data_IF_807882274969
#
_entry.id   IF_807882274969
#
_cell.length_a   1.000
_cell.length_b   1.000
_cell.length_c   1.000
_cell.angle_alpha   90.00
_cell.angle_beta   90.00
_cell.angle_gamma   90.00
#
_symmetry.space_group_name_H-M   'P 1'
#
loop_
_entity.id
_entity.type
_entity.pdbx_description
1 polymer ?
#
# COMPACT_ATOMS: atom_id res chain seq x y z
N UNK A 1 40.80 -14.91 21.47
CA UNK A 1 38.75 -14.89 21.30
C UNK A 1 38.72 -13.49 21.83
N UNK A 2 38.80 -12.15 20.93
CA UNK A 2 38.94 -10.59 21.55
C UNK A 2 37.20 -10.56 22.18
N UNK A 3 37.03 -10.18 23.01
CA UNK A 3 35.73 -9.92 23.81
C UNK A 3 35.22 -8.66 23.39
N UNK A 4 33.72 -9.07 22.64
CA UNK A 4 33.14 -8.10 22.27
C UNK A 4 33.15 -6.66 23.10
N UNK A 5 32.60 -5.76 22.66
CA UNK A 5 32.84 -4.42 23.59
C UNK A 5 31.12 -4.50 23.75
N UNK A 6 31.42 -3.48 25.43
CA UNK A 6 30.17 -3.35 25.86
C UNK A 6 29.39 -2.10 25.71
N UNK A 7 28.09 -1.74 25.05
CA UNK A 7 27.90 -0.61 24.92
C UNK A 7 26.71 -0.42 25.24
N UNK A 8 26.89 0.66 26.18
CA UNK A 8 25.75 1.12 26.95
C UNK A 8 25.01 2.42 26.15
N UNK A 9 23.71 2.97 26.60
CA UNK A 9 22.79 4.00 26.17
C UNK A 9 22.35 4.54 27.13
N UNK A 10 22.35 5.77 27.89
CA UNK A 10 21.55 6.34 29.09
C UNK A 10 21.67 4.95 30.03
N UNK A 11 22.88 4.30 30.34
CA UNK A 11 22.96 3.99 31.77
C UNK A 11 22.53 2.38 31.67
N UNK A 12 21.48 2.63 29.86
CA UNK A 12 21.35 0.67 30.11
C UNK A 12 22.11 0.39 28.63
N UNK A 13 22.54 -1.08 29.27
CA UNK A 13 23.40 -2.13 28.48
C UNK A 13 22.77 -2.49 27.14
N UNK A 14 23.19 -2.07 25.86
CA UNK A 14 22.88 -2.58 24.35
C UNK A 14 23.10 -3.92 24.29
N UNK A 15 22.42 -4.81 24.03
CA UNK A 15 22.71 -6.64 23.61
C UNK A 15 23.18 -6.12 22.50
N UNK A 16 24.00 -7.27 21.75
CA UNK A 16 24.45 -6.90 20.53
C UNK A 16 23.54 -8.35 19.94
N UNK A 17 22.48 -7.66 19.05
CA UNK A 17 21.77 -8.87 18.16
C UNK A 17 21.97 -8.90 16.90
N UNK A 18 22.08 -10.37 16.57
CA UNK A 18 22.52 -10.91 15.45
C UNK A 18 21.98 -10.21 14.21
N UNK A 19 20.30 -10.06 14.66
CA UNK A 19 19.01 -9.45 13.48
C UNK A 19 18.15 -8.53 14.37
N UNK A 20 17.95 -7.38 13.78
CA UNK A 20 16.66 -6.76 14.75
C UNK A 20 15.85 -6.49 13.35
N UNK A 21 14.73 -5.79 13.70
CA UNK A 21 13.19 -5.60 13.23
C UNK A 21 13.57 -4.06 13.47
N UNK A 22 13.95 -3.15 12.51
CA UNK A 22 13.49 -1.73 12.32
C UNK A 22 11.93 -1.24 12.04
N UNK A 23 11.58 -0.02 13.05
CA UNK A 23 10.36 0.74 12.89
C UNK A 23 9.18 0.29 12.13
N UNK A 24 9.69 0.38 10.30
CA UNK A 24 9.42 0.24 9.30
C UNK A 24 9.15 -1.07 9.10
N UNK A 25 9.29 -2.07 9.94
CA UNK A 25 8.99 -3.79 9.55
C UNK A 25 10.52 -4.39 8.52
N UNK A 26 11.40 -3.99 8.18
CA UNK A 26 12.54 -4.23 7.53
C UNK A 26 13.35 -4.77 8.73
N UNK A 27 13.80 -5.26 8.15
CA UNK A 27 14.60 -6.64 9.42
C UNK A 27 16.42 -6.46 8.89
N UNK A 28 17.27 -6.01 9.34
CA UNK A 28 18.83 -6.05 9.58
C UNK A 28 19.34 -6.67 10.20
N UNK A 29 20.42 -7.53 9.12
CA UNK A 29 21.21 -8.57 9.95
C UNK A 29 22.20 -7.74 9.80
N UNK A 30 23.34 -8.09 10.74
CA UNK A 30 24.26 -7.64 11.21
C UNK A 30 25.73 -7.53 10.33
N UNK A 31 25.55 -8.32 8.87
CA UNK A 31 26.28 -7.83 8.11
C UNK A 31 25.61 -7.79 6.64
N UNK A 32 24.41 -6.89 7.16
CA UNK A 32 23.38 -6.66 6.16
C UNK A 32 23.18 -7.16 4.51
N UNK A 33 23.18 -8.98 4.79
CA UNK A 33 23.03 -9.77 4.06
C UNK A 33 21.52 -9.73 2.87
N UNK A 34 20.34 -9.37 4.21
CA UNK A 34 19.19 -9.34 3.82
C UNK A 34 18.67 -10.38 3.81
N UNK A 35 19.09 -11.60 3.72
CA UNK A 35 18.45 -13.07 3.52
C UNK A 35 17.47 -13.16 4.34
N UNK A 36 17.55 -13.19 5.54
CA UNK A 36 16.71 -13.43 6.45
C UNK A 36 15.17 -12.53 6.33
N UNK A 37 15.56 -10.74 5.65
CA UNK A 37 14.47 -9.88 5.97
C UNK A 37 13.94 -11.21 4.24
N UNK A 38 14.16 -11.20 3.40
CA UNK A 38 13.64 -12.22 2.14
C UNK A 38 12.76 -13.32 2.52
N UNK A 39 13.56 -13.63 3.74
CA UNK A 39 12.88 -14.98 3.87
C UNK A 39 11.15 -15.17 5.03
N UNK A 40 11.54 -14.06 5.90
CA UNK A 40 10.39 -13.96 6.13
C UNK A 40 9.44 -12.88 5.73
N UNK A 41 9.60 -11.71 4.68
CA UNK A 41 8.70 -11.29 3.50
C UNK A 41 8.25 -12.48 2.60
N UNK A 42 9.37 -13.63 2.27
CA UNK A 42 8.86 -14.82 1.39
C UNK A 42 7.47 -15.81 2.19
N UNK A 43 7.76 -15.80 3.42
CA UNK A 43 7.02 -16.42 3.97
C UNK A 43 5.72 -15.87 4.78
N UNK A 44 5.33 -14.50 4.29
CA UNK A 44 4.37 -13.53 4.48
C UNK A 44 3.87 -14.11 3.13
N UNK A 45 3.71 -13.95 1.81
CA UNK A 45 3.45 -14.18 0.83
C UNK A 45 3.17 -15.32 0.50
N UNK A 46 4.32 -16.68 0.93
CA UNK A 46 3.79 -18.34 0.48
C UNK A 46 2.35 -18.09 1.95
N UNK A 47 2.23 -17.69 3.10
CA UNK A 47 0.88 -17.71 3.49
C UNK A 47 -0.12 -17.45 2.92
N UNK A 48 -0.05 -15.87 2.99
CA UNK A 48 -0.97 -15.34 1.54
C UNK A 48 -1.83 -16.37 0.57
N UNK A 49 -0.95 -16.84 -0.28
CA UNK A 49 -1.28 -17.94 -0.95
C UNK A 49 -1.89 -18.94 -0.76
N UNK A 50 -1.39 -19.35 0.26
CA UNK A 50 -1.89 -20.87 1.24
C UNK A 50 -3.58 -20.22 1.37
N UNK A 51 -3.73 -19.60 1.68
CA UNK A 51 -5.11 -18.67 2.04
C UNK A 51 -5.67 -18.73 1.01
N UNK A 52 -5.39 -17.84 -0.03
CA UNK A 52 -5.82 -17.90 -1.17
C UNK A 52 -6.45 -19.45 -1.58
N UNK A 53 -5.64 -20.55 -1.79
CA UNK A 53 -5.84 -21.61 -2.19
C UNK A 53 -6.81 -22.30 -0.92
N UNK A 54 -7.10 -22.10 -0.33
CA UNK A 54 -8.04 -22.51 0.70
C UNK A 54 -9.50 -21.81 0.68
N UNK A 55 -9.19 -20.76 0.21
CA UNK A 55 -10.94 -20.27 -0.17
C UNK A 55 -11.38 -20.61 -2.00
N UNK A 56 -10.15 -21.01 -2.66
CA UNK A 56 -10.70 -21.84 -3.61
C UNK A 56 -11.00 -23.18 -3.38
N UNK A 57 -12.36 -23.52 -3.36
CA UNK A 57 -12.70 -24.74 -3.04
C UNK A 57 -12.10 -26.10 -3.63
N UNK A 58 -12.20 -27.09 -4.02
CA UNK A 58 -11.81 -28.55 -4.71
C UNK A 58 -12.13 -28.38 -6.30
N UNK A 59 -13.57 -27.67 -5.88
CA UNK A 59 -14.54 -27.83 -7.32
C UNK A 59 -14.51 -25.87 -7.85
N UNK A 60 -13.97 -25.34 -6.90
CA UNK A 60 -13.80 -24.10 -7.41
C UNK A 60 -12.87 -23.02 -7.80
N UNK A 61 -12.26 -23.42 -9.50
CA UNK A 61 -10.81 -22.85 -9.83
C UNK A 61 -10.98 -21.23 -9.87
N UNK A 62 -10.03 -20.72 -8.65
CA UNK A 62 -9.84 -18.90 -8.93
C UNK A 62 -9.22 -19.07 -10.68
N UNK A 63 -9.70 -18.23 -11.53
CA UNK A 63 -9.58 -18.21 -12.58
C UNK A 63 -7.96 -17.58 -12.71
N UNK A 64 -7.00 -17.74 -13.67
CA UNK A 64 -5.36 -17.80 -13.87
C UNK A 64 -5.41 -16.58 -13.97
N UNK A 65 -6.14 -15.43 -14.55
CA UNK A 65 -6.09 -14.06 -14.66
C UNK A 65 -6.36 -13.41 -13.40
N UNK A 66 -7.13 -13.79 -12.69
CA UNK A 66 -7.15 -13.47 -10.89
C UNK A 66 -5.96 -13.81 -10.44
N UNK A 67 -5.48 -14.67 -10.38
CA UNK A 67 -4.28 -15.13 -9.40
C UNK A 67 -2.82 -14.43 -10.24
N UNK A 68 -2.76 -13.89 -11.67
CA UNK A 68 -1.97 -13.64 -12.08
C UNK A 68 -1.97 -11.59 -11.60
N UNK A 69 -3.15 -11.63 -11.66
CA UNK A 69 -3.33 -9.77 -10.86
C UNK A 69 -3.24 -9.68 -9.64
N UNK A 70 -3.65 -10.52 -8.73
CA UNK A 70 -3.27 -10.95 -7.18
C UNK A 70 -1.35 -10.87 -7.41
N UNK A 71 -0.82 -11.51 -7.79
CA UNK A 71 0.51 -11.42 -7.93
C UNK A 71 1.15 -10.22 -8.37
N UNK A 72 0.82 -9.49 -9.49
CA UNK A 72 1.46 -8.68 -9.79
C UNK A 72 0.91 -7.08 -8.44
N UNK A 73 -0.03 -7.60 -8.10
CA UNK A 73 -0.81 -6.49 -7.29
C UNK A 73 -0.18 -6.13 -6.17
N UNK A 74 -0.41 -7.51 -5.32
CA UNK A 74 -0.33 -7.61 -4.21
C UNK A 74 1.28 -8.37 -3.06
N UNK A 75 1.80 -9.53 -4.48
CA UNK A 75 2.51 -10.57 -3.71
C UNK A 75 3.95 -9.68 -4.28
N UNK A 76 4.14 -9.11 -5.73
CA UNK A 76 5.12 -8.25 -6.03
C UNK A 76 5.19 -6.77 -4.85
N UNK A 77 4.13 -6.26 -4.75
CA UNK A 77 4.46 -5.01 -3.38
C UNK A 77 4.80 -5.30 -2.36
N UNK A 78 4.29 -6.85 -1.56
CA UNK A 78 5.11 -6.99 -0.70
C UNK A 78 6.14 -7.41 -0.33
N UNK A 79 6.87 -7.57 -1.70
CA UNK A 79 8.33 -8.47 -1.71
C UNK A 79 9.34 -7.31 -2.33
N UNK A 80 8.60 -6.21 -2.24
CA UNK A 80 9.39 -4.65 -3.11
C UNK A 80 9.16 -3.87 -1.76
N UNK A 81 8.73 -4.19 -0.69
CA UNK A 81 8.79 -3.10 0.35
C UNK A 81 9.68 -2.77 1.07
N UNK A 82 10.56 -2.19 0.77
CA UNK A 82 11.66 -1.77 1.56
C UNK A 82 12.89 -1.88 0.18
N UNK A 83 12.58 -2.19 -0.60
CA UNK A 83 13.58 -2.36 -2.15
C UNK A 83 14.69 -1.71 -2.08
N UNK A 84 14.50 -0.21 -2.40
CA UNK A 84 15.19 0.91 -2.17
C UNK A 84 16.34 0.77 -1.20
N UNK A 85 16.41 -0.11 -0.02
CA UNK A 85 17.43 0.06 1.56
C UNK A 85 18.05 -1.23 0.90
N UNK A 86 17.62 -2.37 0.13
CA UNK A 86 18.43 -3.75 0.42
C UNK A 86 18.53 -4.23 -1.02
N UNK A 87 17.65 -4.22 -2.28
CA UNK A 87 18.16 -4.27 -3.46
C UNK A 87 18.39 -3.47 -4.81
N UNK A 88 19.55 -2.31 -4.28
CA UNK A 88 20.48 -1.78 -5.29
C UNK A 88 21.08 -2.54 -5.67
N UNK A 89 22.01 -3.74 -5.63
CA UNK A 89 23.18 -4.63 -5.70
C UNK A 89 22.80 -6.28 -5.31
N UNK A 90 21.65 -6.64 -5.60
CA UNK A 90 21.40 -8.11 -4.99
C UNK A 90 22.19 -9.04 -5.22
N UNK A 91 23.00 -9.73 -4.10
CA UNK A 91 24.11 -10.90 -4.63
C UNK A 91 23.36 -12.02 -5.25
N UNK A 92 24.36 -13.09 -5.71
CA UNK A 92 24.11 -13.87 -6.19
C UNK A 92 22.93 -15.12 -4.93
N UNK A 93 23.36 -15.38 -3.86
CA UNK A 93 22.13 -15.49 -3.11
C UNK A 93 20.68 -15.19 -2.79
N UNK A 94 20.81 -13.91 -2.55
CA UNK A 94 19.49 -13.42 -2.81
C UNK A 94 19.06 -13.50 -4.55
N UNK A 95 19.35 -13.86 -5.28
CA UNK A 95 18.93 -14.10 -6.45
C UNK A 95 17.92 -15.43 -6.64
N UNK A 96 18.79 -15.81 -6.21
CA UNK A 96 18.29 -17.69 -6.08
C UNK A 96 17.75 -17.82 -5.11
N UNK A 97 17.16 -17.24 -4.07
CA UNK A 97 16.33 -16.97 -2.93
C UNK A 97 14.83 -16.58 -3.26
N UNK A 98 15.14 -15.35 -4.14
CA UNK A 98 14.00 -15.26 -4.61
C UNK A 98 13.15 -15.42 -5.89
N UNK A 99 14.57 -16.24 -6.63
CA UNK A 99 13.70 -17.17 -8.06
C UNK A 99 13.27 -18.13 -7.07
N UNK A 100 13.58 -18.31 -6.29
CA UNK A 100 12.78 -19.83 -5.35
C UNK A 100 11.47 -19.57 -4.95
N UNK A 101 11.72 -18.50 -4.20
CA UNK A 101 10.03 -18.04 -3.79
C UNK A 101 9.10 -17.83 -5.33
N UNK A 102 9.53 -16.92 -5.65
CA UNK A 102 8.89 -16.81 -7.22
C UNK A 102 8.08 -17.85 -7.73
N UNK A 103 8.94 -18.83 -7.97
CA UNK A 103 9.06 -20.36 -8.90
C UNK A 103 7.46 -21.04 -8.10
N UNK A 104 7.58 -21.32 -7.03
CA UNK A 104 6.00 -21.16 -6.16
C UNK A 104 4.42 -20.35 -6.89
N UNK A 105 4.90 -18.82 -6.94
CA UNK A 105 3.72 -18.79 -7.63
C UNK A 105 3.48 -18.70 -9.01
N UNK A 106 4.92 -18.75 -9.68
CA UNK A 106 4.87 -18.91 -11.18
C UNK A 106 3.82 -20.43 -11.98
N UNK A 107 4.48 -21.66 -10.80
CA UNK A 107 3.77 -22.91 -11.21
C UNK A 107 2.26 -22.77 -10.40
N UNK A 108 2.01 -21.95 -9.69
CA UNK A 108 0.39 -21.80 -9.41
C UNK A 108 -0.50 -20.91 -10.40
N UNK A 109 0.26 -20.08 -11.19
CA UNK A 109 -0.16 -19.09 -12.29
C UNK A 109 -0.43 -19.96 -13.59
N UNK A 110 0.53 -20.82 -13.65
CA UNK A 110 0.48 -21.35 -14.67
C UNK A 110 -0.19 -22.81 -15.33
N UNK A 111 -0.13 -23.21 -13.78
CA UNK A 111 -0.47 -24.95 -13.83
C UNK A 111 0.14 -25.76 -14.21
N UNK A 112 1.48 -25.69 -14.37
CA UNK A 112 2.49 -26.15 -15.11
C UNK A 112 3.30 -27.26 -14.40
N UNK A 113 3.62 -28.52 -14.94
CA UNK A 113 4.48 -29.64 -14.46
C UNK A 113 5.48 -28.62 -13.35
N UNK A 114 6.04 -29.29 -12.34
CA UNK A 114 7.09 -29.46 -11.39
C UNK A 114 8.67 -29.15 -11.56
N UNK A 115 8.64 -29.86 -12.88
CA UNK A 115 9.89 -30.34 -13.65
C UNK A 115 9.78 -28.35 -14.67
N UNK A 116 8.97 -27.88 -14.91
CA UNK A 116 9.33 -26.85 -15.55
C UNK A 116 9.76 -25.85 -15.38
N UNK A 117 11.26 -25.62 -16.10
CA UNK A 117 12.20 -24.64 -15.64
C UNK A 117 11.26 -23.47 -15.41
N UNK A 118 12.23 -22.46 -14.38
CA UNK A 118 11.54 -21.59 -14.46
C UNK A 118 11.46 -20.29 -14.94
N UNK A 119 12.73 -20.37 -15.79
CA UNK A 119 12.70 -19.24 -16.74
C UNK A 119 11.57 -19.34 -17.99
N UNK A 120 11.30 -20.48 -18.42
CA UNK A 120 10.44 -20.55 -19.13
C UNK A 120 8.91 -20.21 -18.57
N UNK A 121 8.63 -20.59 -16.97
CA UNK A 121 7.27 -20.05 -16.70
C UNK A 121 7.25 -18.48 -16.83
N UNK A 122 8.45 -17.66 -16.58
CA UNK A 122 8.60 -16.55 -16.29
C UNK A 122 8.27 -15.87 -17.87
N UNK A 123 8.98 -16.01 -19.09
CA UNK A 123 8.56 -16.13 -20.49
C UNK A 123 6.85 -16.24 -20.81
N UNK A 124 6.66 -16.95 -20.27
CA UNK A 124 5.42 -17.60 -20.78
C UNK A 124 4.71 -17.00 -20.12
N UNK A 125 4.40 -16.62 -18.97
CA UNK A 125 3.60 -15.80 -17.98
C UNK A 125 3.62 -13.45 -18.42
N UNK A 126 4.89 -13.78 -19.06
CA UNK A 126 5.03 -12.55 -19.42
C UNK A 126 5.82 -11.70 -17.96
N UNK A 127 6.31 -12.63 -16.69
CA UNK A 127 6.39 -12.03 -15.66
C UNK A 127 8.06 -11.89 -15.69
N UNK A 128 8.80 -10.71 -15.49
CA UNK A 128 9.75 -10.57 -15.19
C UNK A 128 10.76 -11.57 -14.36
N UNK A 129 11.80 -11.63 -13.57
CA UNK A 129 12.50 -12.57 -12.66
C UNK A 129 12.62 -11.01 -11.78
N UNK A 130 11.76 -12.25 -10.27
CA UNK A 130 11.68 -10.47 -9.05
C UNK A 130 12.98 -10.12 -9.10
N UNK A 131 13.86 -10.57 -8.38
CA UNK A 131 14.72 -9.83 -8.36
C UNK A 131 15.36 -8.62 -9.55
N UNK A 132 15.07 -8.79 -10.62
CA UNK A 132 15.43 -7.70 -11.85
C UNK A 132 13.97 -6.64 -11.42
N UNK A 133 12.82 -7.09 -11.27
CA UNK A 133 11.65 -5.89 -11.06
C UNK A 133 11.73 -5.04 -9.35
N UNK A 134 12.32 -5.89 -8.62
CA UNK A 134 13.23 -5.26 -7.43
C UNK A 134 14.29 -4.28 -7.60
N UNK A 135 15.04 -4.81 -8.21
CA UNK A 135 16.07 -3.65 -8.41
C UNK A 135 15.94 -2.55 -9.48
N UNK A 136 14.46 -2.81 -10.21
CA UNK A 136 14.17 -1.73 -10.86
C UNK A 136 12.69 -0.85 -10.16
N UNK A 137 12.63 -1.22 -9.14
CA UNK A 137 11.58 -0.05 -8.26
C UNK A 137 12.37 0.25 -7.75
N UNK A 138 13.85 0.01 -6.84
CA UNK A 138 14.51 0.01 -6.03
C UNK A 138 15.20 1.30 -6.45
N UNK A 139 15.90 1.25 -7.81
CA UNK A 139 16.28 2.66 -8.70
C UNK A 139 15.33 3.21 -9.24
N UNK A 140 14.12 3.10 -9.20
CA UNK A 140 13.22 3.91 -9.73
C UNK A 140 12.49 4.40 -8.83
N UNK A 141 13.07 4.43 -7.05
CA UNK A 141 12.64 4.76 -5.98
C UNK A 141 13.94 5.89 -5.85
N UNK A 142 15.03 5.58 -5.83
CA UNK A 142 16.71 6.55 -5.57
C UNK A 142 16.35 7.46 -6.55
N UNK A 143 16.22 7.44 -7.92
CA UNK A 143 16.30 8.46 -8.58
C UNK A 143 14.86 9.30 -8.34
N UNK A 144 13.61 8.67 -8.60
CA UNK A 144 12.11 9.71 -8.61
C UNK A 144 12.35 10.53 -6.84
N UNK A 145 12.26 9.81 -6.11
CA UNK A 145 11.53 9.99 -4.62
C UNK A 145 13.14 10.64 -4.04
N UNK A 146 13.71 9.88 -4.05
CA UNK A 146 15.42 9.93 -3.29
C UNK A 146 16.65 11.08 -3.76
N UNK A 147 16.27 11.50 -5.03
CA UNK A 147 16.92 11.98 -6.14
C UNK A 147 18.14 12.08 -6.18
N UNK A 148 18.89 11.06 -5.63
CA UNK A 148 20.43 10.45 -5.68
C UNK A 148 20.77 9.77 -7.04
N UNK A 149 21.60 9.92 -8.05
CA UNK A 149 22.34 9.93 -8.86
C UNK A 149 22.87 8.16 -8.97
N UNK A 150 22.16 7.51 -9.72
CA UNK A 150 22.37 6.06 -9.70
C UNK A 150 24.60 6.27 -10.63
N UNK A 151 25.18 4.80 -9.86
CA UNK A 151 26.50 4.82 -10.72
C UNK A 151 26.21 5.34 -12.31
N UNK A 152 27.46 5.75 -12.97
CA UNK A 152 27.29 6.26 -14.32
C UNK A 152 27.29 4.88 -15.17
N UNK A 153 27.59 3.82 -14.76
CA UNK A 153 27.54 2.19 -15.77
C UNK A 153 26.76 1.87 -15.94
N UNK A 154 25.36 2.12 -15.74
CA UNK A 154 24.43 1.79 -16.31
C UNK A 154 23.40 2.92 -17.11
N UNK A 155 23.30 3.76 -16.98
CA UNK A 155 22.62 5.24 -17.71
C UNK A 155 23.50 6.31 -17.18
N UNK A 156 23.81 7.55 -18.30
CA UNK A 156 23.63 9.17 -18.26
C UNK A 156 23.02 9.70 -17.99
N UNK A 157 21.84 9.12 -17.41
CA UNK A 157 20.42 9.81 -17.12
C UNK A 157 20.91 10.72 -15.42
N UNK A 158 20.41 11.42 -15.68
CA UNK A 158 20.64 12.45 -14.59
C UNK A 158 19.19 12.35 -13.95
N UNK A 159 18.83 12.60 -12.29
CA UNK A 159 17.51 12.79 -11.50
C UNK A 159 16.91 14.33 -11.97
N UNK A 160 17.69 15.07 -12.96
CA UNK A 160 17.02 16.23 -13.27
C UNK A 160 16.73 16.39 -14.49
N UNK A 161 16.92 15.53 -15.42
CA UNK A 161 17.12 15.01 -16.62
C UNK A 161 15.29 14.44 -16.91
N UNK A 162 14.58 14.20 -15.73
CA UNK A 162 13.45 13.30 -15.40
C UNK A 162 12.49 13.71 -15.08
N UNK A 163 11.53 14.15 -15.96
CA UNK A 163 10.36 14.64 -15.42
C UNK A 163 9.30 14.50 -13.99
N UNK A 164 9.33 15.21 -13.42
CA UNK A 164 8.43 14.65 -12.19
C UNK A 164 7.11 14.74 -12.49
N UNK A 165 6.46 13.23 -11.85
CA UNK A 165 5.23 12.99 -12.09
C UNK A 165 4.60 14.12 -11.05
N UNK A 166 3.75 14.73 -11.50
CA UNK A 166 2.86 15.71 -10.74
C UNK A 166 2.37 14.43 -9.06
N UNK A 167 3.48 14.53 -8.26
CA UNK A 167 2.71 14.51 -6.98
C UNK A 167 1.40 15.12 -6.98
N UNK A 168 0.10 14.24 -6.92
CA UNK A 168 -1.03 15.44 -6.71
C UNK A 168 -1.00 15.33 -5.13
N UNK A 169 -0.84 16.94 -5.23
CA UNK A 169 -0.54 17.06 -3.51
C UNK A 169 1.48 17.63 -3.17
N UNK A 170 1.27 18.80 -3.11
CA UNK A 170 2.98 19.50 -3.24
C UNK A 170 2.76 19.26 -1.35
N UNK A 171 1.76 19.03 -0.94
CA UNK A 171 1.13 19.68 1.00
C UNK A 171 0.59 18.41 1.32
N UNK A 172 1.32 18.25 2.44
CA UNK A 172 0.68 16.98 3.33
C UNK A 172 -1.24 17.18 3.94
N UNK A 173 -2.28 16.66 3.24
CA UNK A 173 -2.92 16.86 3.68
C UNK A 173 -3.88 17.57 5.14
N UNK A 174 -3.13 17.28 6.22
CA UNK A 174 -2.85 17.75 7.46
C UNK A 174 -2.33 19.42 7.60
N UNK A 175 -1.55 19.66 6.43
CA UNK A 175 -0.64 21.22 6.67
C UNK A 175 -1.89 21.90 5.46
N UNK A 176 -2.71 21.51 5.28
CA UNK A 176 -4.04 22.29 4.59
C UNK A 176 -5.21 22.75 5.40
N UNK A 177 -4.97 23.06 6.65
CA UNK A 177 -5.48 23.69 7.59
C UNK A 177 -6.30 25.02 6.88
N UNK A 178 -7.04 25.59 6.85
CA UNK A 178 -7.85 26.50 5.79
C UNK A 178 -8.56 27.36 7.75
N UNK A 179 -8.02 28.48 7.68
CA UNK A 179 -9.23 29.06 8.94
C UNK A 179 -10.37 28.91 9.20
N UNK A 180 -11.21 28.23 8.05
CA UNK A 180 -12.69 28.27 8.51
C UNK A 180 -12.74 26.49 8.79
N UNK A 181 -11.88 25.35 8.75
CA UNK A 181 -11.78 24.28 9.07
C UNK A 181 -12.55 24.04 10.32
N UNK A 182 -13.44 23.50 10.38
CA UNK A 182 -14.50 22.91 11.59
C UNK A 182 -13.91 21.68 12.08
N UNK A 183 -13.14 21.97 13.46
CA UNK A 183 -12.59 21.05 14.00
C UNK A 183 -13.79 19.75 14.42
N UNK A 184 -13.05 18.41 14.36
CA UNK A 184 -13.82 17.42 14.73
C UNK A 184 -13.43 16.75 15.99
N UNK A 185 -13.35 17.91 17.17
CA UNK A 185 -13.10 17.92 18.54
C UNK A 185 -14.42 16.48 18.45
N UNK A 186 -14.29 15.30 19.27
CA UNK A 186 -15.31 14.87 19.85
C UNK A 186 -15.99 15.28 20.71
N UNK A 187 -17.15 16.00 20.97
CA UNK A 187 -17.48 16.77 21.80
C UNK A 187 -18.48 16.02 22.80
N UNK A 188 -16.91 15.12 23.88
CA UNK A 188 -17.67 14.38 25.21
C UNK A 188 -17.41 15.25 26.48
N UNK A 189 -17.52 16.97 25.87
CA UNK A 189 -16.97 17.93 27.07
C UNK A 189 -18.83 18.39 26.79
N UNK A 190 -19.75 18.01 28.27
CA UNK A 190 -20.90 18.66 28.12
C UNK A 190 -21.13 19.84 28.03
N UNK A 191 -22.04 19.74 26.46
CA UNK A 191 -22.62 20.70 26.56
C UNK A 191 -24.22 21.16 27.23
N UNK A 192 -24.34 21.89 28.13
CA UNK A 192 -25.47 22.07 28.87
C UNK A 192 -27.09 22.12 27.83
N UNK A 193 -27.59 20.99 27.94
CA UNK A 193 -28.78 20.64 27.15
C UNK A 193 -29.77 21.75 26.34
N UNK A 194 -29.11 22.72 25.66
CA UNK A 194 -29.96 23.60 24.95
C UNK A 194 -29.48 23.64 23.41
N UNK A 195 -30.56 22.82 22.75
CA UNK A 195 -30.40 22.36 21.68
C UNK A 195 -29.53 21.81 21.10
N UNK A 196 -29.76 20.29 20.73
CA UNK A 196 -29.24 19.46 20.33
C UNK A 196 -29.85 19.49 19.08
N UNK A 197 -28.95 20.22 17.47
CA UNK A 197 -29.21 19.70 16.44
C UNK A 197 -28.73 18.69 15.54
N UNK A 198 -29.20 17.99 15.33
CA UNK A 198 -29.07 16.91 14.59
C UNK A 198 -29.21 16.56 13.13
N UNK A 199 -28.12 16.85 12.27
CA UNK A 199 -28.29 16.86 10.79
C UNK A 199 -27.87 15.91 10.21
N UNK A 200 -29.04 14.59 9.33
CA UNK A 200 -28.94 13.93 8.66
C UNK A 200 -28.52 14.31 7.07
N UNK A 201 -27.31 13.41 6.35
CA UNK A 201 -27.29 13.80 5.01
C UNK A 201 -27.54 12.61 4.21
N UNK A 202 -28.09 12.57 3.05
CA UNK A 202 -27.99 10.84 2.05
C UNK A 202 -28.04 11.35 0.88
N UNK A 203 -27.37 10.42 -0.05
CA UNK A 203 -27.10 11.08 -1.65
C UNK A 203 -27.49 9.44 -2.20
N UNK A 204 -28.86 9.67 -3.27
CA UNK A 204 -29.17 8.18 -4.00
C UNK A 204 -28.87 8.24 -5.66
N UNK A 205 -28.66 7.51 -5.63
CA UNK A 205 -28.63 7.08 -7.24
C UNK A 205 -29.30 5.95 -7.97
N UNK A 206 -30.37 5.87 -9.17
CA UNK A 206 -31.30 5.26 -9.65
C UNK A 206 -30.78 5.18 -10.98
N UNK A 207 -31.23 4.33 -12.00
CA UNK A 207 -31.28 4.36 -13.45
C UNK A 207 -32.15 5.94 -13.94
N UNK A 208 -32.98 6.27 -13.05
CA UNK A 208 -34.02 7.65 -13.57
C UNK A 208 -33.50 8.86 -12.55
N UNK A 209 -32.26 8.65 -11.99
CA UNK A 209 -31.42 9.73 -11.93
C UNK A 209 -30.77 10.10 -10.48
N UNK A 210 -30.33 11.32 -9.85
CA UNK A 210 -29.58 10.97 -8.89
C UNK A 210 -30.06 12.55 -8.39
N UNK A 211 -30.28 12.13 -6.98
CA UNK A 211 -30.52 12.80 -5.91
C UNK A 211 -30.04 13.09 -4.41
N UNK A 212 -29.96 14.75 -3.79
CA UNK A 212 -29.25 14.50 -2.75
C UNK A 212 -30.34 15.16 -1.78
N UNK A 213 -30.26 14.85 -0.48
CA UNK A 213 -31.04 15.32 0.29
C UNK A 213 -30.31 15.61 2.19
N UNK A 214 -30.82 16.24 2.95
CA UNK A 214 -30.50 16.20 4.09
C UNK A 214 -32.08 16.91 4.78
N UNK A 215 -32.19 16.15 6.24
CA UNK A 215 -32.79 16.63 7.26
C UNK A 215 -31.96 17.01 8.89
N UNK A 216 -33.19 18.12 9.25
CA UNK A 216 -32.30 18.46 10.53
C UNK A 216 -33.57 18.63 11.89
N UNK A 217 -32.68 17.66 12.48
CA UNK A 217 -33.90 17.56 14.06
C UNK A 217 -33.51 17.70 14.90
N UNK A 218 -34.34 18.99 15.98
CA UNK A 218 -34.11 19.62 16.89
C UNK A 218 -34.83 18.94 18.10
N UNK A 219 -33.98 18.09 19.12
CA UNK A 219 -34.76 18.07 20.17
C UNK A 219 -35.33 16.96 19.60
N UNK A 220 -35.07 16.06 18.92
CA UNK A 220 -36.03 15.20 18.08
C UNK A 220 -37.25 15.28 17.21
N UNK A 221 -37.98 17.01 17.34
CA UNK A 221 -38.50 17.18 16.42
C UNK A 221 -38.00 17.52 14.93
N UNK A 222 -38.67 17.66 13.85
CA UNK A 222 -38.55 17.60 12.57
C UNK A 222 -38.40 19.21 12.17
N UNK A 223 -37.40 19.68 12.31
CA UNK A 223 -37.30 21.15 12.41
C UNK A 223 -37.08 21.60 10.62
N UNK A 224 -36.51 20.76 9.58
CA UNK A 224 -36.11 21.16 8.33
C UNK A 224 -36.06 20.26 7.86
N UNK A 225 -36.18 20.08 6.08
CA UNK A 225 -35.48 19.59 5.42
C UNK A 225 -35.49 19.51 4.30
N UNK A 226 -34.30 19.45 3.11
CA UNK A 226 -33.78 19.76 1.70
C UNK A 226 -33.99 18.27 1.00
N UNK A 227 -34.64 18.39 -0.19
CA UNK A 227 -34.07 17.44 -1.29
C UNK A 227 -34.04 18.19 -2.78
N UNK A 228 -32.60 17.57 -3.37
CA UNK A 228 -32.80 18.10 -5.09
C UNK A 228 -32.44 17.05 -5.58
N UNK A 229 -32.69 17.28 -7.15
CA UNK A 229 -32.63 16.02 -7.90
C UNK A 229 -31.17 16.77 -9.05
N UNK A 230 -29.97 15.76 -9.30
CA UNK A 230 -28.91 16.33 -9.79
C UNK A 230 -29.18 15.86 -11.39
N UNK A 231 -27.78 16.15 -11.93
CA UNK A 231 -27.88 15.52 -13.33
C UNK A 231 -27.52 14.06 -13.15
N UNK A 232 -28.60 13.38 -14.15
CA UNK A 232 -28.30 12.31 -13.98
C UNK A 232 -26.26 11.58 -14.22
N UNK A 233 -26.12 12.32 -14.75
CA UNK A 233 -24.73 12.17 -15.06
C UNK A 233 -24.06 12.19 -13.51
N UNK A 234 -24.38 12.78 -12.59
CA UNK A 234 -23.91 12.68 -11.18
C UNK A 234 -23.27 11.67 -10.88
N UNK A 235 -22.48 11.26 -10.24
CA UNK A 235 -21.88 9.54 -9.15
C UNK A 235 -22.74 9.73 -7.71
N UNK A 236 -23.26 9.03 -6.99
CA UNK A 236 -23.18 9.06 -5.82
C UNK A 236 -22.48 10.14 -4.62
N UNK A 237 -21.57 9.59 -4.60
CA UNK A 237 -20.80 10.52 -4.06
C UNK A 237 -20.55 11.77 -4.02
N UNK A 238 -21.13 12.79 -5.49
CA UNK A 238 -21.22 13.70 -5.74
C UNK A 238 -22.84 14.28 -5.32
N UNK A 239 -23.70 13.16 -5.21
CA UNK A 239 -24.91 13.76 -4.25
C UNK A 239 -24.66 13.82 -2.98
N UNK A 240 -24.09 12.60 -2.19
CA UNK A 240 -23.28 12.89 -1.03
C UNK A 240 -23.13 13.95 -0.34
N UNK A 241 -21.63 14.95 -1.24
CA UNK A 241 -21.28 15.82 -1.10
C UNK A 241 -22.03 17.01 -1.43
N UNK A 242 -23.00 17.44 -2.59
CA UNK A 242 -23.82 18.14 -2.36
C UNK A 242 -24.83 18.15 -1.24
N UNK A 243 -25.33 17.01 -0.91
CA UNK A 243 -26.05 16.97 0.67
C UNK A 243 -24.97 17.77 1.79
N UNK A 244 -24.38 17.57 2.22
CA UNK A 244 -22.79 17.74 2.94
C UNK A 244 -22.86 19.54 2.80
N UNK A 245 -22.87 19.37 1.85
CA UNK A 245 -22.49 21.43 1.58
C UNK A 245 -23.75 22.27 1.52
N UNK A 246 -25.07 21.49 1.18
CA UNK A 246 -26.40 22.22 1.52
C UNK A 246 -26.28 22.65 2.96
N UNK A 247 -26.23 21.19 3.84
CA UNK A 247 -26.37 21.13 4.90
C UNK A 247 -25.95 22.04 5.95
N UNK A 248 -24.59 22.77 5.28
CA UNK A 248 -23.45 23.76 6.00
C UNK A 248 -23.50 25.26 5.79
N UNK A 249 -24.25 25.42 4.89
CA UNK A 249 -25.02 26.46 4.20
C UNK A 249 -26.16 27.12 4.95
#
# INVERSE_FOLDING_TARGET
MVRSPKITWNGYKINRVKSFKYRLGIHVDDRLNWLQHINKHGEKAIKMQQNLKRIAGGNWVISQIHIWTLYKTVIERILAHGSSAWCLNPTFKMKRKLSSIQRSFLLNISGAYRTTPTAALQAILGIPPLHMQLQFEARFTSIYCLRIPLPPIITDTQPHDLEMKATCWPTHPSEHLKPNQISFEDGEAYIDRKDIINIFTDGSKTEHGVGAAFCVLTNDIWAYQWFAKLNDNNTIFQAELTALHEAVI
#
